data_IF_294181659254
#
_entry.id   IF_294181659254
#
_cell.length_a   1.000
_cell.length_b   1.000
_cell.length_c   1.000
_cell.angle_alpha   90.00
_cell.angle_beta   90.00
_cell.angle_gamma   90.00
#
_symmetry.space_group_name_H-M   'P 1'
#
loop_
_entity.id
_entity.type
_entity.pdbx_description
1 polymer ?
#
# COMPACT_ATOMS: atom_id res chain seq x y z
N UNK A 1 27.88 -22.15 -46.48
CA UNK A 1 28.56 -21.04 -45.58
C UNK A 1 27.54 -20.50 -45.14
N UNK A 2 26.09 -20.77 -44.65
CA UNK A 2 25.78 -20.17 -43.80
C UNK A 2 24.68 -20.53 -42.96
N UNK A 3 25.32 -21.72 -41.97
CA UNK A 3 24.69 -22.33 -40.67
C UNK A 3 25.49 -21.60 -39.47
N UNK A 4 26.80 -20.81 -39.32
CA UNK A 4 26.86 -20.44 -38.68
C UNK A 4 26.67 -18.99 -38.16
N UNK A 5 25.93 -18.23 -39.01
CA UNK A 5 25.70 -16.82 -38.98
C UNK A 5 24.45 -16.74 -38.13
N UNK A 6 23.35 -17.71 -38.65
CA UNK A 6 21.86 -17.83 -37.72
C UNK A 6 22.08 -18.01 -36.47
N UNK A 7 22.78 -18.90 -35.49
CA UNK A 7 22.90 -19.08 -34.24
C UNK A 7 23.49 -18.21 -33.38
N UNK A 8 24.51 -17.07 -34.27
CA UNK A 8 24.97 -15.91 -33.20
C UNK A 8 24.07 -15.18 -32.94
N UNK A 9 22.55 -15.01 -34.29
CA UNK A 9 21.90 -14.14 -34.36
C UNK A 9 20.89 -14.35 -33.32
N UNK A 10 20.58 -15.91 -32.92
CA UNK A 10 19.69 -16.60 -32.31
C UNK A 10 19.97 -15.83 -30.30
N UNK A 11 21.31 -16.61 -30.30
CA UNK A 11 21.85 -16.50 -29.33
C UNK A 11 22.03 -14.99 -28.82
N UNK A 12 21.76 -14.06 -29.43
CA UNK A 12 22.04 -12.08 -29.32
C UNK A 12 20.37 -11.75 -29.04
N UNK A 13 19.78 -12.19 -29.45
CA UNK A 13 18.24 -12.20 -29.42
C UNK A 13 17.44 -12.91 -28.34
N UNK A 14 18.04 -13.52 -28.18
CA UNK A 14 17.89 -14.87 -26.63
C UNK A 14 18.27 -13.85 -25.52
N UNK A 15 19.56 -13.01 -25.65
CA UNK A 15 19.65 -11.97 -24.51
C UNK A 15 18.97 -11.11 -24.49
N UNK A 16 18.10 -10.40 -25.16
CA UNK A 16 17.31 -8.80 -25.22
C UNK A 16 16.21 -9.00 -24.31
N UNK A 17 15.64 -10.64 -23.96
CA UNK A 17 14.31 -10.41 -22.90
C UNK A 17 14.69 -10.73 -21.95
N UNK A 18 15.44 -10.36 -21.14
CA UNK A 18 15.42 -10.16 -19.37
C UNK A 18 15.16 -8.87 -18.94
N UNK A 19 13.99 -8.16 -18.84
CA UNK A 19 13.39 -6.94 -18.52
C UNK A 19 14.00 -6.88 -16.82
N UNK A 20 14.59 -5.77 -17.06
CA UNK A 20 15.11 -5.47 -15.60
C UNK A 20 13.95 -4.65 -14.61
N UNK A 21 13.89 -5.19 -13.62
CA UNK A 21 12.36 -5.62 -12.64
C UNK A 21 12.28 -3.73 -12.81
N UNK A 22 11.64 -2.75 -13.24
CA UNK A 22 11.17 -1.77 -13.28
C UNK A 22 9.71 -1.22 -11.94
N UNK A 23 9.57 -0.60 -11.66
CA UNK A 23 8.84 0.32 -10.70
C UNK A 23 7.43 0.27 -11.72
N UNK A 24 7.24 0.03 -12.42
CA UNK A 24 5.97 -0.12 -13.40
C UNK A 24 5.31 -1.54 -13.17
N UNK A 25 5.77 -2.59 -12.62
CA UNK A 25 5.39 -3.81 -12.60
C UNK A 25 4.18 -3.74 -10.85
N UNK A 26 5.07 -3.03 -10.02
CA UNK A 26 4.14 -3.41 -8.69
C UNK A 26 2.50 -2.61 -8.98
N UNK A 27 2.26 -1.73 -9.37
CA UNK A 27 1.57 -0.90 -9.94
C UNK A 27 0.24 -1.96 -10.90
N UNK A 28 1.14 -2.70 -11.94
CA UNK A 28 0.20 -3.60 -12.52
C UNK A 28 -0.23 -4.47 -11.71
N UNK A 29 0.62 -5.52 -10.91
CA UNK A 29 0.56 -6.21 -9.72
C UNK A 29 -0.80 -5.84 -8.85
N UNK A 30 -1.05 -4.58 -8.33
CA UNK A 30 -1.43 -4.50 -7.49
C UNK A 30 -2.99 -4.30 -8.20
N UNK A 31 -3.07 -3.54 -9.48
CA UNK A 31 -4.38 -3.62 -10.60
C UNK A 31 -4.94 -5.24 -10.54
N UNK A 32 -4.09 -5.98 -11.09
CA UNK A 32 -4.44 -6.93 -11.02
C UNK A 32 -4.96 -7.75 -9.79
N UNK A 33 -4.02 -7.80 -8.57
CA UNK A 33 -4.78 -8.36 -7.64
C UNK A 33 -5.34 -7.64 -7.17
N UNK A 34 -6.16 -6.36 -7.47
CA UNK A 34 -7.11 -5.70 -6.71
C UNK A 34 -8.58 -6.29 -7.86
N UNK A 35 -8.06 -6.41 -9.03
CA UNK A 35 -9.36 -6.87 -10.07
C UNK A 35 -9.90 -8.54 -9.41
N UNK A 36 -9.05 -9.63 -9.14
CA UNK A 36 -9.15 -10.53 -8.83
C UNK A 36 -9.72 -10.76 -7.67
N UNK A 37 -9.74 -10.09 -6.82
CA UNK A 37 -10.44 -10.14 -5.19
C UNK A 37 -11.89 -9.70 -5.69
N UNK A 38 -12.06 -8.23 -6.75
CA UNK A 38 -13.10 -7.95 -7.04
C UNK A 38 -14.22 -9.09 -7.38
N UNK A 39 -13.71 -9.85 -8.43
CA UNK A 39 -14.25 -10.57 -9.35
C UNK A 39 -14.35 -12.29 -8.89
N UNK A 40 -13.06 -12.48 -7.81
CA UNK A 40 -13.68 -13.54 -6.50
C UNK A 40 -14.80 -13.85 -5.88
N UNK A 41 -15.32 -12.35 -5.49
CA UNK A 41 -16.45 -11.65 -4.54
C UNK A 41 -17.79 -11.88 -5.37
N UNK A 42 -17.39 -11.97 -6.70
CA UNK A 42 -18.91 -11.09 -6.91
C UNK A 42 -19.70 -12.27 -8.49
N UNK A 43 -17.97 -12.70 -9.06
CA UNK A 43 -18.76 -13.74 -9.83
C UNK A 43 -18.89 -12.78 -11.34
N UNK A 44 -19.55 -11.37 -11.18
CA UNK A 44 -19.65 -10.59 -12.38
C UNK A 44 -18.29 -9.52 -12.34
N UNK A 45 -19.04 -9.32 -14.00
CA UNK A 45 -18.05 -8.22 -14.40
C UNK A 45 -18.63 -6.62 -13.78
N UNK A 46 -17.87 -6.04 -12.94
CA UNK A 46 -18.16 -4.67 -12.42
C UNK A 46 -17.50 -3.94 -13.18
N UNK A 47 -18.60 -2.80 -13.91
CA UNK A 47 -18.24 -1.75 -14.50
C UNK A 47 -17.43 -0.85 -13.69
N UNK A 48 -16.38 -0.27 -13.66
CA UNK A 48 -15.13 0.56 -12.84
C UNK A 48 -15.67 1.64 -13.51
N UNK A 49 -16.56 2.75 -12.60
CA UNK A 49 -16.79 4.31 -13.09
C UNK A 49 -15.56 4.73 -12.23
N UNK A 50 -15.10 5.62 -13.41
CA UNK A 50 -13.72 6.37 -13.28
C UNK A 50 -14.31 7.71 -13.56
N UNK A 51 -13.87 8.95 -12.59
CA UNK A 51 -14.32 10.15 -12.89
C UNK A 51 -12.94 11.32 -12.33
N UNK A 52 -12.96 12.13 -13.06
CA UNK A 52 -12.07 12.98 -13.19
C UNK A 52 -12.62 14.14 -12.07
N UNK A 53 -12.23 14.09 -10.90
CA UNK A 53 -12.85 15.44 -10.07
C UNK A 53 -11.63 16.31 -9.29
N UNK A 54 -11.67 17.19 -8.62
CA UNK A 54 -10.83 18.20 -7.90
C UNK A 54 -10.43 17.34 -6.71
N UNK A 55 -9.27 17.74 -6.43
CA UNK A 55 -8.74 17.02 -5.18
C UNK A 55 -8.85 17.79 -4.41
N UNK A 56 -9.52 18.96 -4.03
CA UNK A 56 -9.91 19.69 -2.88
C UNK A 56 -11.43 18.76 -2.62
N UNK A 57 -12.03 17.93 -3.40
CA UNK A 57 -13.32 17.52 -3.06
C UNK A 57 -12.53 16.30 -2.27
N UNK A 58 -11.47 15.57 -2.41
CA UNK A 58 -11.22 14.65 -1.48
C UNK A 58 -10.70 14.62 -0.32
N UNK A 59 -10.83 13.96 0.75
CA UNK A 59 -10.00 13.73 1.89
C UNK A 59 -9.22 12.87 2.13
N UNK A 60 -7.92 12.50 2.71
CA UNK A 60 -7.66 11.27 3.20
C UNK A 60 -8.50 10.36 4.09
N UNK A 61 -8.33 8.93 3.79
CA UNK A 61 -8.67 8.30 5.07
C UNK A 61 -8.13 8.03 6.17
N UNK A 62 -8.84 8.17 7.63
CA UNK A 62 -8.07 8.62 9.10
C UNK A 62 -6.92 7.09 9.20
N UNK A 63 -7.23 6.45 8.47
CA UNK A 63 -6.49 4.92 8.67
C UNK A 63 -5.74 4.85 7.95
N UNK A 64 -5.18 5.56 6.87
CA UNK A 64 -4.46 5.60 5.29
C UNK A 64 -3.09 4.96 6.43
N UNK A 65 -2.28 4.09 5.30
CA UNK A 65 -1.33 3.54 6.12
C UNK A 65 -0.04 4.72 5.60
N UNK A 66 -0.14 5.91 5.14
CA UNK A 66 0.86 6.68 4.68
C UNK A 66 0.50 8.18 5.41
N UNK A 67 1.21 8.34 6.22
CA UNK A 67 1.43 10.26 6.60
C UNK A 67 1.07 11.53 5.34
N UNK A 68 0.09 11.70 4.95
CA UNK A 68 0.05 12.68 3.96
C UNK A 68 1.11 13.82 4.59
N UNK A 69 1.36 14.47 5.54
CA UNK A 69 2.03 15.28 5.65
C UNK A 69 3.56 15.05 5.85
N UNK A 70 3.71 13.88 4.88
CA UNK A 70 5.48 13.88 4.62
C UNK A 70 5.80 13.95 3.42
N UNK A 71 4.46 13.98 2.74
CA UNK A 71 4.23 14.35 1.20
C UNK A 71 5.22 15.12 0.63
N UNK A 72 6.15 15.25 -0.29
CA UNK A 72 6.85 16.41 -0.65
C UNK A 72 6.58 16.77 -2.08
N UNK A 73 6.99 17.76 -3.20
CA UNK A 73 7.33 18.00 -4.30
C UNK A 73 8.60 16.86 -4.47
N UNK A 74 9.46 17.21 -3.98
CA UNK A 74 10.91 16.22 -4.00
C UNK A 74 10.65 14.72 -3.45
N UNK A 75 9.84 13.92 -3.07
CA UNK A 75 9.45 12.64 -3.11
C UNK A 75 8.40 12.12 -3.92
N UNK A 76 7.92 13.02 -4.64
CA UNK A 76 6.25 12.79 -5.13
C UNK A 76 6.88 13.27 -6.64
N UNK A 77 8.55 14.01 -7.45
CA UNK A 77 9.16 14.51 -8.72
C UNK A 77 8.44 13.61 -9.64
N UNK A 78 9.03 12.76 -9.25
CA UNK A 78 8.62 11.63 -10.48
C UNK A 78 7.29 11.18 -11.14
N UNK A 79 6.28 10.97 -10.33
CA UNK A 79 4.75 11.59 -10.41
C UNK A 79 4.62 12.85 -11.18
N UNK A 80 4.92 13.55 -10.82
CA UNK A 80 4.45 15.13 -10.61
C UNK A 80 4.83 14.95 -12.45
N UNK A 81 5.97 15.21 -12.44
CA UNK A 81 6.57 14.60 -14.08
C UNK A 81 6.03 13.71 -14.75
N UNK A 82 5.81 12.70 -14.46
CA UNK A 82 5.00 11.87 -15.62
C UNK A 82 3.73 11.80 -15.35
N UNK A 83 2.82 12.96 -14.72
CA UNK A 83 1.34 13.31 -14.80
C UNK A 83 1.42 14.50 -15.74
N UNK A 84 2.34 15.04 -15.56
CA UNK A 84 2.47 16.43 -16.61
C UNK A 84 2.91 16.32 -18.00
N UNK A 85 3.58 15.30 -18.42
CA UNK A 85 4.28 14.60 -19.46
C UNK A 85 3.20 14.04 -19.95
N UNK A 86 2.67 13.17 -19.04
CA UNK A 86 1.31 12.54 -19.83
C UNK A 86 -0.05 12.97 -20.07
N UNK A 87 0.02 14.28 -19.73
CA UNK A 87 -0.93 15.47 -19.70
C UNK A 87 -2.10 14.56 -18.89
N UNK A 88 -2.03 13.60 -17.96
CA UNK A 88 -3.13 13.15 -17.35
C UNK A 88 -2.88 12.14 -16.70
N UNK A 89 -3.45 11.73 -15.50
CA UNK A 89 -3.19 11.16 -14.38
C UNK A 89 -3.37 9.68 -14.86
N UNK A 90 -2.52 8.13 -14.77
CA UNK A 90 -2.76 7.17 -15.85
C UNK A 90 -3.39 6.03 -14.97
N UNK A 91 -2.76 5.97 -14.05
CA UNK A 91 -4.09 5.02 -13.03
C UNK A 91 -4.63 5.36 -11.82
N UNK A 92 -6.09 4.91 -11.78
CA UNK A 92 -7.14 5.94 -11.05
C UNK A 92 -6.55 5.32 -9.49
N UNK A 93 -6.96 6.47 -8.87
CA UNK A 93 -7.32 5.74 -6.78
C UNK A 93 -8.07 5.47 -6.69
N UNK A 94 -8.20 4.84 -5.40
CA UNK A 94 -9.41 4.36 -5.27
C UNK A 94 -9.83 5.10 -3.88
N UNK A 95 -10.84 5.51 -4.12
CA UNK A 95 -12.11 6.72 -3.18
C UNK A 95 -13.40 5.93 -3.02
N UNK A 96 -14.12 5.94 -1.69
CA UNK A 96 -15.05 5.77 -1.60
C UNK A 96 -15.65 7.57 -1.33
N UNK A 97 -17.31 6.88 -1.10
CA UNK A 97 -18.47 8.27 -1.38
C UNK A 97 -18.16 8.53 -0.11
N UNK A 98 -18.41 10.06 0.35
CA UNK A 98 -19.14 10.26 1.62
C UNK A 98 -20.23 10.87 1.35
N UNK A 99 -21.38 10.73 2.05
CA UNK A 99 -22.49 11.19 2.34
C UNK A 99 -22.55 12.37 3.66
N UNK A 100 -23.24 13.69 3.06
CA UNK A 100 -23.40 14.44 4.14
C UNK A 100 -22.10 15.27 5.19
N UNK A 101 -21.22 15.32 3.87
CA UNK A 101 -19.93 15.70 4.90
C UNK A 101 -19.52 16.66 3.74
N UNK A 102 -18.54 17.58 4.60
CA UNK A 102 -17.67 18.66 3.53
C UNK A 102 -17.10 18.32 2.52
N UNK A 103 -16.51 17.18 2.41
CA UNK A 103 -15.87 16.13 1.31
C UNK A 103 -16.50 15.19 0.45
N UNK A 104 -16.39 14.89 -0.80
CA UNK A 104 -17.44 13.98 -1.39
C UNK A 104 -16.87 12.47 -1.82
N UNK A 105 -15.32 12.95 -1.28
CA UNK A 105 -14.79 11.61 -1.55
C UNK A 105 -13.67 11.15 -0.47
N UNK A 106 -13.30 10.14 0.41
CA UNK A 106 -12.43 10.07 0.77
C UNK A 106 -11.59 8.57 0.21
N UNK A 107 -10.42 9.05 0.20
CA UNK A 107 -8.83 8.38 -0.52
C UNK A 107 -8.74 7.18 0.40
N UNK A 108 -8.79 6.10 -0.11
CA UNK A 108 -8.29 4.81 0.37
C UNK A 108 -6.99 4.17 -0.19
N UNK A 109 -6.81 4.72 -1.10
CA UNK A 109 -5.02 4.17 -1.93
C UNK A 109 -5.30 5.63 -3.23
N UNK A 110 -3.85 6.06 -3.00
CA UNK A 110 -3.57 6.99 -4.08
C UNK A 110 -2.94 8.23 -3.36
N UNK A 111 -2.50 8.17 -2.41
CA UNK A 111 -2.36 9.90 -1.99
C UNK A 111 -1.27 10.47 -2.67
N UNK A 112 -0.34 9.71 -2.94
CA UNK A 112 0.83 10.25 -3.38
C UNK A 112 0.34 11.14 -5.16
N UNK A 113 -0.60 10.56 -5.89
CA UNK A 113 -1.27 10.75 -6.46
C UNK A 113 -2.33 12.24 -5.96
N UNK A 114 -3.05 12.28 -5.25
CA UNK A 114 -4.04 12.74 -4.90
C UNK A 114 -2.40 14.34 -4.77
N UNK A 115 -1.60 13.86 -3.74
CA UNK A 115 -0.82 15.32 -3.65
C UNK A 115 -0.13 15.72 -5.20
N UNK A 116 0.38 14.56 -6.09
CA UNK A 116 0.86 15.43 -6.91
C UNK A 116 -0.15 16.27 -8.22
N UNK A 117 -1.35 15.92 -8.32
CA UNK A 117 -2.47 16.44 -8.95
C UNK A 117 -2.80 17.60 -8.10
N UNK A 118 -2.65 17.94 -6.83
CA UNK A 118 -3.21 19.09 -5.87
C UNK A 118 -1.52 20.05 -5.98
N UNK A 119 -0.32 19.27 -6.52
CA UNK A 119 0.47 20.13 -6.30
C UNK A 119 1.02 20.85 -8.04
N UNK A 120 0.59 20.10 -8.49
CA UNK A 120 0.20 20.88 -10.06
C UNK A 120 -0.65 21.75 -10.15
N UNK A 121 -2.14 22.06 -9.72
CA UNK A 121 -2.80 22.56 -9.40
C UNK A 121 -2.08 24.23 -8.76
N UNK A 122 -1.66 23.99 -7.93
CA UNK A 122 -1.21 24.67 -7.17
C UNK A 122 -0.15 25.94 -7.65
N UNK A 123 0.27 25.08 -8.66
CA UNK A 123 1.95 25.56 -9.82
C UNK A 123 1.61 25.91 -11.13
N UNK A 124 0.15 26.75 -11.50
CA UNK A 124 -0.34 26.94 -12.68
C UNK A 124 -0.80 25.71 -13.74
N UNK A 125 -1.28 25.16 -13.15
CA UNK A 125 -1.83 23.91 -13.79
C UNK A 125 -3.03 23.40 -13.43
N UNK A 126 -4.28 24.18 -13.91
CA UNK A 126 -5.30 23.96 -13.16
C UNK A 126 -6.09 23.17 -13.86
N UNK A 127 -5.79 22.82 -14.96
CA UNK A 127 -6.54 21.96 -15.63
C UNK A 127 -6.51 20.54 -15.31
N UNK A 128 -5.12 19.89 -14.86
CA UNK A 128 -5.34 18.55 -13.97
C UNK A 128 -6.17 18.06 -13.26
N UNK A 129 -6.76 17.13 -13.06
CA UNK A 129 -7.67 17.04 -12.66
C UNK A 129 -7.39 15.56 -12.24
N UNK A 130 -7.79 15.07 -10.60
CA UNK A 130 -7.62 13.57 -10.00
C UNK A 130 -8.29 12.42 -10.18
N UNK A 131 -8.29 11.58 -11.50
CA UNK A 131 -8.59 10.54 -11.38
C UNK A 131 -8.80 9.47 -10.21
N UNK A 132 -10.21 9.12 -10.18
CA UNK A 132 -10.38 8.21 -9.59
C UNK A 132 -11.02 7.30 -9.51
N UNK A 133 -11.22 6.26 -8.77
CA UNK A 133 -11.86 4.87 -9.14
C UNK A 133 -13.23 4.73 -8.09
N UNK A 134 -14.62 4.89 -8.23
CA UNK A 134 -15.39 5.10 -7.00
C UNK A 134 -15.80 3.89 -6.85
N UNK A 135 -15.81 3.28 -5.48
CA UNK A 135 -15.72 2.15 -4.73
C UNK A 135 -16.90 2.02 -3.63
N UNK A 136 -17.85 1.74 -3.19
CA UNK A 136 -18.54 0.74 -2.20
C UNK A 136 -17.75 0.13 -1.30
N UNK A 137 -17.53 0.70 0.09
CA UNK A 137 -16.39 -0.45 0.42
C UNK A 137 -16.67 0.08 2.07
N UNK A 138 -16.89 -0.69 2.94
CA UNK A 138 -16.67 -1.23 4.20
C UNK A 138 -15.10 -0.53 4.46
N UNK A 139 -15.02 -0.75 5.80
CA UNK A 139 -13.80 0.34 6.39
C UNK A 139 -12.65 -0.71 6.51
N UNK A 140 -13.35 -2.39 6.39
CA UNK A 140 -12.53 -3.58 6.49
C UNK A 140 -12.36 -3.83 5.08
N UNK A 141 -12.94 -3.48 4.47
CA UNK A 141 -12.60 -3.58 3.02
C UNK A 141 -11.60 -2.82 2.26
N UNK A 142 -11.77 -1.00 3.00
CA UNK A 142 -10.92 -0.91 2.98
C UNK A 142 -9.75 -0.63 3.60
N UNK A 143 -9.49 -1.27 4.72
CA UNK A 143 -8.19 -1.74 5.17
C UNK A 143 -7.60 -2.90 4.68
N UNK A 144 -8.54 -3.61 4.04
CA UNK A 144 -7.40 -4.89 3.61
C UNK A 144 -6.86 -4.15 2.05
N UNK A 145 -7.85 -3.51 1.44
CA UNK A 145 -7.10 -2.80 -0.01
C UNK A 145 -6.44 -1.85 0.18
N UNK A 146 -5.59 -1.10 1.29
CA UNK A 146 -4.69 -0.42 1.57
C UNK A 146 -3.22 -1.31 1.97
N UNK A 147 -3.70 -2.04 2.56
CA UNK A 147 -2.72 -3.36 3.06
C UNK A 147 -2.35 -3.64 1.76
N UNK A 148 -3.31 -4.27 1.26
CA UNK A 148 -2.75 -4.47 -0.23
C UNK A 148 -1.60 -4.05 -1.60
N UNK A 149 -2.21 -2.34 -1.17
CA UNK A 149 -1.19 -2.04 -1.61
C UNK A 149 0.02 -1.25 -1.20
N UNK A 150 -0.02 -1.61 0.17
CA UNK A 150 1.05 -0.94 0.92
C UNK A 150 2.04 -2.09 1.26
N UNK A 151 1.90 -2.89 1.16
CA UNK A 151 2.60 -4.61 1.82
C UNK A 151 3.86 -4.51 1.04
N UNK A 152 3.83 -4.56 0.12
CA UNK A 152 5.41 -4.39 -0.60
C UNK A 152 6.38 -3.04 -0.33
N UNK A 153 5.58 -2.37 0.48
CA UNK A 153 6.41 -0.90 0.12
C UNK A 153 7.51 -0.83 1.29
N UNK A 154 8.42 -0.36 1.02
CA UNK A 154 9.52 -0.22 2.12
C UNK A 154 9.80 1.36 3.07
N UNK A 155 8.41 2.28 2.31
CA UNK A 155 8.05 3.03 3.57
C UNK A 155 7.66 3.24 4.91
N UNK A 156 6.73 2.07 4.90
CA UNK A 156 6.01 1.63 6.32
C UNK A 156 6.93 0.69 6.76
N UNK A 157 7.33 1.07 8.17
CA UNK A 157 8.16 -0.18 9.01
C UNK A 157 7.14 -1.18 9.56
N UNK A 158 7.73 -2.27 9.79
CA UNK A 158 7.37 -3.15 10.16
C UNK A 158 6.88 -2.80 11.60
N UNK A 159 6.97 -2.10 12.33
CA UNK A 159 6.35 -1.90 13.75
C UNK A 159 5.26 -0.90 13.23
N UNK A 160 5.19 -0.04 12.21
CA UNK A 160 3.79 0.40 12.16
C UNK A 160 2.85 -0.25 11.38
N UNK A 161 2.94 -1.24 10.92
CA UNK A 161 2.29 -2.39 10.03
C UNK A 161 1.70 -3.01 11.40
N UNK A 162 2.51 -3.84 12.46
CA UNK A 162 2.01 -3.96 13.16
C UNK A 162 0.87 -3.89 14.32
N UNK A 163 0.94 -2.11 14.32
CA UNK A 163 0.30 -1.33 15.16
C UNK A 163 -0.81 -1.45 14.22
N UNK A 164 -0.95 -1.36 13.11
CA UNK A 164 -2.14 -0.94 12.61
C UNK A 164 -2.61 -2.37 12.26
N UNK A 165 -2.08 -3.94 12.13
CA UNK A 165 -2.53 -4.99 12.32
C UNK A 165 -3.23 -4.99 13.59
N UNK A 166 -2.37 -5.09 14.66
CA UNK A 166 -3.42 -5.00 15.96
C UNK A 166 -4.86 -4.18 16.01
N UNK A 167 -4.74 -2.79 15.99
CA UNK A 167 -6.06 -2.23 15.48
C UNK A 167 -6.89 -2.69 15.03
N UNK A 168 -6.20 -3.04 13.03
CA UNK A 168 -7.40 -3.76 12.44
C UNK A 168 -8.12 -5.00 13.36
N UNK A 169 -7.42 -6.15 13.67
CA UNK A 169 -8.08 -7.25 13.97
C UNK A 169 -9.03 -6.88 15.44
N UNK A 170 -8.80 -5.94 16.02
CA UNK A 170 -9.84 -5.15 17.16
C UNK A 170 -10.95 -4.74 16.19
N UNK A 171 -10.65 -3.91 15.85
CA UNK A 171 -11.78 -3.15 15.39
C UNK A 171 -12.98 -4.41 14.35
N UNK A 172 -11.82 -5.22 13.49
CA UNK A 172 -12.70 -5.23 12.02
C UNK A 172 -12.91 -6.97 11.97
N UNK A 173 -12.39 -7.72 13.33
CA UNK A 173 -11.93 -8.98 13.57
C UNK A 173 -12.41 -9.62 14.90
N UNK A 174 -12.90 -8.84 15.53
CA UNK A 174 -13.25 -9.24 17.10
C UNK A 174 -12.38 -9.60 17.49
N UNK A 175 -10.63 -9.74 17.68
CA UNK A 175 -9.80 -10.46 18.00
C UNK A 175 -9.26 -11.56 17.25
N UNK A 176 -10.09 -11.98 16.22
CA UNK A 176 -9.92 -13.24 15.53
C UNK A 176 -8.43 -13.55 14.83
N UNK A 177 -7.52 -14.03 15.14
CA UNK A 177 -6.47 -13.41 13.97
C UNK A 177 -6.34 -14.41 13.10
N UNK A 178 -7.40 -15.65 13.20
CA UNK A 178 -7.06 -16.92 12.09
C UNK A 178 -8.54 -16.11 10.57
N UNK A 179 -9.28 -15.53 10.88
CA UNK A 179 -10.24 -14.34 10.26
C UNK A 179 -9.29 -13.63 9.50
N UNK A 180 -9.00 -12.97 10.48
CA UNK A 180 -7.92 -11.97 9.68
C UNK A 180 -7.11 -12.14 8.60
N UNK A 181 -6.34 -13.45 8.55
CA UNK A 181 -5.22 -13.77 8.08
C UNK A 181 -5.28 -14.71 6.76
N UNK A 182 -6.85 -15.12 6.97
CA UNK A 182 -7.65 -15.68 5.77
C UNK A 182 -8.11 -14.32 5.03
N UNK A 183 -8.74 -13.63 5.30
CA UNK A 183 -9.15 -12.34 4.99
C UNK A 183 -7.86 -11.36 3.86
N UNK A 184 -6.83 -11.63 4.71
CA UNK A 184 -5.48 -10.75 3.82
C UNK A 184 -4.88 -11.81 3.26
N UNK A 185 -5.27 -12.97 3.13
CA UNK A 185 -4.80 -13.82 2.58
C UNK A 185 -3.18 -14.22 2.76
N UNK A 186 -2.84 -14.21 4.10
CA UNK A 186 -1.81 -14.05 4.59
C UNK A 186 -1.32 -15.69 5.75
N UNK A 187 -0.41 -16.50 6.42
CA UNK A 187 -0.17 -17.24 6.48
C UNK A 187 -0.41 -16.77 8.45
N UNK A 188 -1.30 -17.40 8.90
CA UNK A 188 -1.51 -17.15 10.55
C UNK A 188 0.13 -16.95 11.30
N UNK A 189 0.54 -17.81 11.32
CA UNK A 189 2.23 -17.43 11.54
C UNK A 189 2.84 -16.20 11.53
N UNK A 190 3.06 -15.67 10.23
CA UNK A 190 3.35 -14.74 9.65
C UNK A 190 2.81 -13.40 9.85
N UNK A 191 1.22 -13.30 10.34
CA UNK A 191 0.23 -12.64 11.09
C UNK A 191 0.71 -12.44 12.59
N UNK A 192 1.09 -13.59 12.83
CA UNK A 192 1.33 -13.61 14.67
C UNK A 192 3.12 -13.02 14.96
N UNK A 193 3.71 -12.97 14.15
CA UNK A 193 4.82 -12.62 13.79
C UNK A 193 4.60 -10.95 14.42
N UNK A 194 3.80 -10.55 13.51
CA UNK A 194 3.23 -8.94 13.47
C UNK A 194 2.95 -8.35 14.45
N UNK A 195 2.20 -9.20 15.22
CA UNK A 195 1.33 -8.85 16.60
C UNK A 195 1.99 -9.25 17.41
N UNK A 196 3.19 -9.93 17.69
CA UNK A 196 4.35 -10.01 18.38
C UNK A 196 5.12 -8.74 18.87
N UNK A 197 5.65 -7.79 17.27
CA UNK A 197 5.71 -6.26 17.90
C UNK A 197 4.79 -5.32 18.00
N UNK A 198 3.80 -5.55 17.81
CA UNK A 198 2.92 -4.78 18.62
C UNK A 198 2.61 -4.71 19.77
N UNK A 199 2.97 -5.77 20.19
CA UNK A 199 3.04 -5.84 21.85
C UNK A 199 4.20 -5.69 22.52
N UNK A 200 5.54 -5.07 21.80
CA UNK A 200 6.69 -4.96 22.81
C UNK A 200 6.33 -3.86 23.84
N UNK A 201 7.33 -4.16 25.30
CA UNK A 201 7.21 -3.64 25.52
C UNK A 201 7.60 -2.14 25.62
N UNK A 202 7.14 -0.93 25.94
CA UNK A 202 8.38 0.47 25.93
C UNK A 202 9.54 0.40 26.09
N UNK A 203 10.22 -0.53 27.24
CA UNK A 203 11.48 -0.22 27.61
C UNK A 203 12.21 -1.52 25.93
N UNK A 204 12.18 -1.94 25.47
CA UNK A 204 12.33 -2.90 24.06
C UNK A 204 12.57 -1.65 23.02
N UNK A 205 11.28 -1.04 23.11
CA UNK A 205 11.02 -0.03 21.63
C UNK A 205 12.23 1.11 21.84
N UNK A 206 12.42 1.61 23.32
CA UNK A 206 13.47 2.34 23.37
C UNK A 206 14.48 1.99 23.53
N UNK A 207 14.94 0.38 23.15
CA UNK A 207 16.21 0.21 22.85
C UNK A 207 16.85 0.67 21.73
N UNK A 208 15.89 1.15 20.48
CA UNK A 208 16.02 0.90 18.69
C UNK A 208 16.53 2.34 19.21
N UNK A 209 17.43 2.77 18.09
CA UNK A 209 17.68 3.86 17.54
C UNK A 209 16.70 4.58 16.65
N UNK A 210 15.44 4.10 15.98
CA UNK A 210 14.07 4.21 15.84
C UNK A 210 13.02 2.92 15.65
N UNK A 211 11.84 3.32 16.17
CA UNK A 211 11.12 2.63 15.65
C UNK A 211 10.74 1.65 14.38
N UNK A 212 11.19 2.31 13.38
CA UNK A 212 11.34 2.23 12.37
C UNK A 212 12.66 0.98 11.53
N UNK A 213 13.48 0.68 12.78
CA UNK A 213 14.53 -0.15 12.50
C UNK A 213 14.24 -1.12 13.17
N UNK A 214 13.06 -1.12 14.18
CA UNK A 214 12.38 -2.61 14.24
C UNK A 214 11.75 -3.78 13.17
N UNK A 215 12.07 -4.57 13.16
CA UNK A 215 11.95 -5.65 11.83
C UNK A 215 11.06 -6.65 12.26
N UNK A 216 10.36 -7.46 11.15
CA UNK A 216 9.65 -9.23 11.57
C UNK A 216 10.90 -10.36 12.56
N UNK A 217 12.16 -9.68 11.83
CA UNK A 217 12.96 -11.06 12.36
C UNK A 217 13.04 -10.37 14.20
N UNK A 218 12.80 -9.09 14.64
CA UNK A 218 13.19 -9.11 15.69
C UNK A 218 12.24 -9.73 16.76
N UNK A 219 10.65 -10.06 16.05
CA UNK A 219 9.57 -10.50 17.04
C UNK A 219 9.90 -11.85 17.42
N UNK A 220 10.35 -12.64 16.17
CA UNK A 220 11.51 -13.96 16.51
C UNK A 220 12.38 -14.12 17.53
N UNK A 221 13.56 -13.43 17.54
CA UNK A 221 14.52 -13.25 18.61
C UNK A 221 13.88 -12.46 20.08
N UNK A 222 13.03 -12.30 20.04
CA UNK A 222 12.30 -11.62 21.76
C UNK A 222 11.27 -12.13 22.09
N UNK A 223 10.86 -12.97 21.42
CA UNK A 223 9.40 -13.56 22.20
C UNK A 223 10.06 -14.56 23.20
N UNK A 224 11.21 -15.05 23.10
CA UNK A 224 11.19 -15.99 24.56
C UNK A 224 11.19 -15.34 25.53
N UNK A 225 11.81 -13.79 25.10
CA UNK A 225 11.85 -12.71 26.38
C UNK A 225 10.83 -12.63 26.94
N UNK A 226 10.04 -11.98 26.33
CA UNK A 226 8.92 -11.62 26.23
C UNK A 226 8.26 -12.29 26.94
N UNK A 227 8.33 -13.97 26.94
CA UNK A 227 7.31 -15.11 27.54
C UNK A 227 7.44 -15.46 28.98
N UNK A 228 8.73 -15.18 29.47
CA UNK A 228 9.94 -15.00 30.76
C UNK A 228 9.32 -13.97 31.54
N UNK A 229 8.65 -13.80 32.52
CA UNK A 229 8.42 -12.55 33.24
C UNK A 229 9.82 -11.81 33.99
N UNK A 230 10.21 -13.21 34.70
CA UNK A 230 11.84 -12.69 35.31
C UNK A 230 12.89 -12.39 34.23
N UNK A 231 12.37 -12.35 32.67
CA UNK A 231 13.44 -12.12 31.72
C UNK A 231 13.25 -10.98 31.59
N UNK A 232 12.02 -10.40 30.87
CA UNK A 232 11.18 -9.22 30.59
C UNK A 232 11.74 -8.24 31.55
N UNK A 233 11.73 -8.55 32.64
CA UNK A 233 11.78 -7.38 33.89
C UNK A 233 13.90 -7.03 34.34
N UNK A 234 14.05 -7.89 33.26
CA UNK A 234 15.84 -7.53 33.18
C UNK A 234 16.33 -6.81 32.14
N UNK A 235 15.53 -6.39 31.10
CA UNK A 235 15.96 -6.07 30.06
C UNK A 235 15.63 -4.27 29.97
#
# INVERSE_FOLDING_TARGET
MSKKHDAILDDVLSGLDTPTPSTERAGARFLKRSTSIGERMTGERQEKTLHLVDPVRCRMWQRHNRDYALLTEENCRDLIDGIKAQGQQEFPAIVRRLEGEEHEFEVICGARRHFAVSWLRANNYPQFRYLVEVRDLTDEEAFRLADIENRDREDISDYERAVDYADAIRLYYGGAQKAMAERLEVSPPWLSRYLVLAKMPEEILNAFASKRDIRERHARALKPLLSNPEQAAAL
#
